data_IF_784522413884
#
_entry.id   IF_784522413884
#
_cell.length_a   1.000
_cell.length_b   1.000
_cell.length_c   1.000
_cell.angle_alpha   90.00
_cell.angle_beta   90.00
_cell.angle_gamma   90.00
#
_symmetry.space_group_name_H-M   'P 1'
#
loop_
_entity.id
_entity.type
_entity.pdbx_description
1 polymer ?
#
# COMPACT_ATOMS: atom_id res chain seq x y z
N UNK A 1 10.72 -21.59 -18.27
CA UNK A 1 9.60 -21.13 -17.37
C UNK A 1 9.07 -20.12 -17.82
N UNK A 2 7.89 -20.52 -17.77
CA UNK A 2 6.75 -19.87 -18.09
C UNK A 2 6.23 -19.25 -16.96
N UNK A 3 6.88 -17.86 -16.73
CA UNK A 3 6.21 -16.60 -15.56
C UNK A 3 4.43 -16.73 -15.86
N UNK A 4 3.57 -17.28 -15.22
CA UNK A 4 2.42 -17.56 -15.21
C UNK A 4 1.56 -15.66 -14.38
N UNK A 5 1.47 -15.22 -15.68
CA UNK A 5 0.81 -13.67 -15.28
C UNK A 5 -0.21 -13.93 -13.96
N UNK A 6 -0.04 -13.81 -12.53
CA UNK A 6 -0.90 -14.28 -11.54
C UNK A 6 -1.32 -12.39 -11.70
N UNK A 7 -2.84 -12.99 -11.98
CA UNK A 7 -3.96 -11.28 -11.85
C UNK A 7 -4.31 -11.42 -10.36
N UNK A 8 -4.94 -10.25 -9.41
CA UNK A 8 -5.16 -10.67 -7.91
C UNK A 8 -5.59 -9.10 -7.95
N UNK A 9 -6.27 -8.62 -6.56
CA UNK A 9 -6.26 -7.31 -5.90
C UNK A 9 -5.59 -7.29 -4.10
N UNK A 10 -4.68 -6.98 -4.17
CA UNK A 10 -4.21 -6.75 -2.89
C UNK A 10 -4.58 -5.33 -2.45
N UNK A 11 -5.55 -5.57 -1.18
CA UNK A 11 -5.60 -4.58 -0.55
C UNK A 11 -4.88 -4.07 0.74
N UNK A 12 -3.90 -2.95 0.97
CA UNK A 12 -3.01 -2.37 1.92
C UNK A 12 -3.77 -1.57 2.60
N UNK A 13 -3.06 -1.63 4.35
CA UNK A 13 -3.60 -0.75 5.11
C UNK A 13 -2.74 0.36 5.12
N UNK A 14 -2.28 1.60 5.21
CA UNK A 14 -1.17 2.11 5.28
C UNK A 14 -1.49 3.24 6.58
N UNK A 15 -0.51 3.53 7.21
CA UNK A 15 -0.85 4.50 8.37
C UNK A 15 0.52 5.55 8.54
N UNK A 16 0.25 6.73 7.64
CA UNK A 16 0.87 7.74 7.09
C UNK A 16 0.60 9.18 7.75
N UNK A 17 1.99 9.65 9.03
CA UNK A 17 1.92 10.72 9.67
C UNK A 17 1.95 12.10 8.97
N UNK A 18 0.97 13.25 9.49
CA UNK A 18 0.93 14.37 8.87
C UNK A 18 2.17 15.19 7.88
N UNK A 19 3.38 14.64 8.06
CA UNK A 19 4.91 15.26 7.57
C UNK A 19 5.11 14.43 6.31
N UNK A 20 4.10 13.34 5.99
CA UNK A 20 4.13 11.95 5.24
C UNK A 20 4.82 11.44 5.05
N UNK A 21 5.64 11.03 6.51
CA UNK A 21 6.12 9.63 6.76
C UNK A 21 5.21 8.58 6.64
N UNK A 22 5.75 7.22 6.18
CA UNK A 22 4.93 5.70 6.45
C UNK A 22 5.13 5.40 7.65
N UNK A 23 4.49 5.14 8.52
CA UNK A 23 4.62 5.15 10.21
C UNK A 23 4.36 3.23 9.80
N UNK A 24 2.97 2.49 9.19
CA UNK A 24 3.06 1.58 9.08
C UNK A 24 2.16 1.14 8.25
N UNK A 25 2.69 -0.56 7.11
CA UNK A 25 2.04 -0.83 6.10
C UNK A 25 1.72 -1.98 6.05
N UNK A 26 0.36 -2.38 5.94
CA UNK A 26 -0.02 -4.01 6.37
C UNK A 26 -0.84 -4.72 5.01
N UNK A 27 -1.07 -6.08 4.73
CA UNK A 27 -2.06 -6.27 4.27
C UNK A 27 -3.67 -6.40 4.46
N UNK A 28 -4.44 -5.84 4.58
CA UNK A 28 -5.58 -5.76 4.78
C UNK A 28 -6.55 -6.74 4.31
N UNK A 29 -6.64 -7.23 2.47
CA UNK A 29 -6.98 -8.47 2.46
C UNK A 29 -5.46 -8.39 1.05
N UNK A 30 -5.61 -10.18 1.27
CA UNK A 30 -4.48 -10.70 0.51
C UNK A 30 -5.24 -10.78 -1.27
N UNK A 31 -4.34 -10.74 -1.77
CA UNK A 31 -4.34 -10.95 -3.47
C UNK A 31 -4.38 -12.23 -4.13
N UNK A 32 -4.60 -13.49 -2.82
CA UNK A 32 -4.69 -14.43 -2.81
C UNK A 32 -3.01 -15.37 -3.54
N UNK A 33 -2.18 -14.48 -3.75
CA UNK A 33 -0.22 -14.85 -4.03
C UNK A 33 0.35 -14.11 -3.21
N UNK A 34 1.27 -14.97 -2.14
CA UNK A 34 2.02 -13.92 -1.32
C UNK A 34 3.05 -13.12 -2.28
N UNK A 35 3.82 -13.94 -3.54
CA UNK A 35 4.51 -12.82 -4.08
C UNK A 35 3.67 -11.60 -4.35
N UNK A 36 2.63 -11.47 -4.60
CA UNK A 36 1.67 -9.85 -5.01
C UNK A 36 1.33 -9.32 -4.06
N UNK A 37 1.34 -10.01 -2.47
CA UNK A 37 1.29 -9.68 -1.68
C UNK A 37 2.48 -8.85 -0.98
N UNK A 38 3.75 -9.61 -1.39
CA UNK A 38 5.03 -8.98 -0.79
C UNK A 38 5.24 -7.55 -1.85
N UNK A 39 5.27 -7.96 -3.06
CA UNK A 39 5.48 -6.71 -3.79
C UNK A 39 4.39 -5.72 -3.43
N UNK A 40 2.98 -5.89 -3.15
CA UNK A 40 2.53 -4.96 -2.95
C UNK A 40 2.96 -4.04 -1.77
N UNK A 41 3.18 -4.48 -0.82
CA UNK A 41 3.83 -4.28 0.58
C UNK A 41 5.49 -3.42 0.00
N UNK A 42 5.88 -4.13 -0.67
CA UNK A 42 7.46 -3.47 -1.46
C UNK A 42 7.09 -2.15 -2.02
N UNK A 43 6.11 -1.74 -2.59
CA UNK A 43 5.80 -1.01 -3.89
C UNK A 43 4.99 0.24 -2.32
N UNK A 44 4.32 0.30 -1.43
CA UNK A 44 3.85 0.89 -0.85
C UNK A 44 5.10 1.77 0.15
N UNK A 45 5.80 0.36 0.73
CA UNK A 45 7.40 1.54 0.95
C UNK A 45 8.23 1.86 -0.01
N UNK A 46 8.48 1.55 -1.21
CA UNK A 46 9.31 2.39 -1.97
C UNK A 46 8.59 3.97 -2.67
N UNK A 47 7.46 4.47 -2.08
CA UNK A 47 6.41 5.12 -2.64
C UNK A 47 7.37 5.95 -1.37
N UNK A 48 7.10 5.86 0.16
CA UNK A 48 7.48 6.52 1.12
C UNK A 48 8.82 7.48 0.90
N UNK A 49 8.84 8.65 1.25
CA UNK A 49 7.83 9.06 1.99
C UNK A 49 6.96 9.90 1.17
N UNK A 50 5.35 10.57 1.48
CA UNK A 50 4.25 10.67 1.12
C UNK A 50 4.45 11.92 0.73
N UNK A 51 3.43 12.76 -0.07
CA UNK A 51 3.35 14.19 0.44
C UNK A 51 2.61 14.73 1.61
N UNK A 52 2.86 15.90 2.11
CA UNK A 52 2.42 16.24 3.37
C UNK A 52 0.90 16.77 3.39
N UNK A 53 0.35 16.12 4.43
CA UNK A 53 -1.52 16.19 4.68
C UNK A 53 -1.85 17.97 4.50
N UNK A 54 -2.67 17.86 3.41
CA UNK A 54 -2.96 19.19 3.24
C UNK A 54 -3.60 20.18 4.57
N UNK A 55 -3.53 21.51 4.67
CA UNK A 55 -3.60 21.93 6.21
C UNK A 55 -5.26 21.74 6.39
N UNK A 56 -6.23 21.52 6.28
CA UNK A 56 -7.60 20.98 5.82
C UNK A 56 -8.06 19.49 6.66
N UNK A 57 -7.10 18.61 6.54
CA UNK A 57 -6.77 17.65 7.07
C UNK A 57 -6.49 17.20 8.49
N UNK A 58 -7.24 17.20 9.63
CA UNK A 58 -6.74 17.21 10.51
C UNK A 58 -6.42 15.85 11.36
N UNK A 59 -5.75 15.80 12.07
CA UNK A 59 -4.99 15.05 13.17
C UNK A 59 -3.65 14.73 12.77
N UNK A 60 -2.63 13.94 13.50
CA UNK A 60 -1.40 13.75 13.56
C UNK A 60 -0.90 12.23 12.68
N UNK A 61 -2.24 11.25 12.15
CA UNK A 61 -1.75 10.60 11.37
C UNK A 61 -2.82 10.19 10.69
N UNK A 62 -3.28 9.76 9.12
CA UNK A 62 -4.06 8.99 9.01
C UNK A 62 -3.92 8.16 8.32
N UNK A 63 -5.25 7.03 8.26
CA UNK A 63 -5.15 5.70 7.99
C UNK A 63 -5.77 5.33 6.34
N UNK A 64 -5.03 4.92 5.33
CA UNK A 64 -5.24 4.84 4.01
C UNK A 64 -5.77 3.21 3.49
N UNK A 65 -6.81 3.42 2.94
CA UNK A 65 -6.82 1.31 2.37
C UNK A 65 -6.67 1.70 0.78
N UNK A 66 -5.71 1.14 0.49
CA UNK A 66 -5.28 1.18 -1.13
C UNK A 66 -5.70 -0.10 -1.85
N UNK A 67 -6.39 -0.22 -2.87
CA UNK A 67 -6.24 -1.45 -3.80
C UNK A 67 -5.00 -1.50 -4.79
N UNK A 68 -4.37 -2.78 -4.93
CA UNK A 68 -3.28 -2.62 -6.09
C UNK A 68 -4.13 -3.81 -6.57
N UNK A 69 -3.97 -3.69 -7.94
CA UNK A 69 -4.85 -4.52 -9.04
C UNK A 69 -3.81 -4.95 -10.04
N UNK A 70 -3.05 -6.11 -9.95
CA UNK A 70 -2.28 -6.86 -10.60
C UNK A 70 -3.22 -7.50 -11.96
N UNK A 71 -3.41 -7.05 -13.29
CA UNK A 71 -3.09 -7.23 -14.71
C UNK A 71 -2.26 -8.31 -14.96
N UNK A 72 -2.94 -9.73 -15.31
CA UNK A 72 -2.23 -11.09 -16.10
C UNK A 72 -1.77 -10.29 -17.47
#
# INVERSE_FOLDING_TARGET
>A
ARLRREGGTARLRLTVARDGTLEAVAIAASSGSPALDAASLAAARAAAPFPPAPAGLAGARHVFLLAIVYRP
#
